data_IF_428774566998
#
_entry.id   IF_428774566998
#
_cell.length_a   1.000
_cell.length_b   1.000
_cell.length_c   1.000
_cell.angle_alpha   90.00
_cell.angle_beta   90.00
_cell.angle_gamma   90.00
#
_symmetry.space_group_name_H-M   'P 1'
#
loop_
_entity.id
_entity.type
_entity.pdbx_description
1 polymer ?
#
# COMPACT_ATOMS: atom_id res chain seq x y z
N UNK A 1 -2.51 -4.89 -16.78
CA UNK A 1 -1.55 -3.76 -16.50
C UNK A 1 -0.18 -3.89 -15.36
N UNK A 2 -1.19 -3.54 -14.27
CA UNK A 2 -0.50 -3.26 -12.53
C UNK A 2 0.00 -4.16 -12.08
N UNK A 3 -0.74 -5.38 -12.50
CA UNK A 3 -0.49 -6.85 -11.25
C UNK A 3 1.09 -7.34 -12.19
N UNK A 4 0.94 -7.30 -13.65
CA UNK A 4 2.37 -7.57 -14.70
C UNK A 4 3.04 -6.74 -13.96
N UNK A 5 3.32 -5.58 -14.04
CA UNK A 5 4.22 -4.62 -12.92
C UNK A 5 4.54 -5.14 -12.13
N UNK A 6 3.99 -5.09 -10.95
CA UNK A 6 4.34 -5.41 -9.70
C UNK A 6 5.21 -6.57 -9.62
N UNK A 7 4.95 -8.07 -10.65
CA UNK A 7 5.15 -9.16 -10.44
C UNK A 7 6.83 -8.87 -11.52
N UNK A 8 6.91 -7.98 -12.06
CA UNK A 8 8.36 -7.88 -12.83
C UNK A 8 9.22 -7.23 -11.70
N UNK A 9 8.45 -6.05 -10.81
CA UNK A 9 9.09 -5.50 -10.21
C UNK A 9 9.41 -5.92 -8.26
N UNK A 10 8.35 -6.93 -8.55
CA UNK A 10 9.15 -7.50 -7.08
C UNK A 10 8.90 -6.24 -5.69
N UNK A 11 8.38 -5.25 -5.33
CA UNK A 11 9.17 -4.25 -4.53
C UNK A 11 8.61 -4.71 -3.28
N UNK A 12 9.22 -4.36 -2.54
CA UNK A 12 8.88 -4.69 -0.99
C UNK A 12 7.88 -3.63 -0.45
N UNK A 13 7.69 -2.60 -1.02
CA UNK A 13 6.62 -1.75 -0.60
C UNK A 13 6.06 -1.61 -1.42
N UNK A 14 4.63 -1.31 -1.20
CA UNK A 14 4.07 -0.30 -1.96
C UNK A 14 3.19 0.61 -1.41
N UNK A 15 3.14 2.03 -1.93
CA UNK A 15 2.44 3.24 -1.27
C UNK A 15 0.90 3.06 -1.91
N UNK A 16 0.24 2.91 -1.47
CA UNK A 16 -1.76 3.46 -1.85
C UNK A 16 -2.05 4.17 -1.75
N UNK A 17 -2.11 4.96 -2.94
CA UNK A 17 -2.68 6.65 -2.70
C UNK A 17 -3.69 7.04 -3.08
N UNK A 18 -4.70 7.10 -1.90
CA UNK A 18 -6.30 6.97 -1.37
C UNK A 18 -7.30 5.98 -1.94
N UNK A 19 -8.32 6.26 -1.36
CA UNK A 19 -9.26 4.63 -1.12
C UNK A 19 -9.31 3.80 -2.20
N UNK A 20 -9.48 3.98 -3.10
CA UNK A 20 -9.54 3.45 -4.99
C UNK A 20 -8.48 2.61 -4.95
N UNK A 21 -7.39 3.13 -5.19
CA UNK A 21 -6.02 2.14 -5.47
C UNK A 21 -5.79 1.42 -4.02
N UNK A 22 -6.05 1.58 -3.13
CA UNK A 22 -5.95 0.92 -1.41
C UNK A 22 -7.31 -0.53 -1.73
N UNK A 23 -8.46 -0.13 -1.85
CA UNK A 23 -9.40 -1.10 -1.94
C UNK A 23 -9.20 -2.18 -2.91
N UNK A 24 -8.72 -1.88 -3.72
CA UNK A 24 -8.00 -2.45 -5.12
C UNK A 24 -7.48 -3.46 -5.03
N UNK A 25 -5.84 -2.97 -4.48
CA UNK A 25 -4.62 -3.51 -4.10
C UNK A 25 -5.32 -4.45 -3.11
N UNK A 26 -6.11 -4.54 -1.86
CA UNK A 26 -6.45 -5.21 -0.72
C UNK A 26 -7.36 -5.93 -0.77
N UNK A 27 -8.53 -5.72 -2.20
CA UNK A 27 -9.57 -6.80 -2.30
C UNK A 27 -10.37 -6.17 -1.04
N UNK A 28 -10.61 -5.27 -0.89
CA UNK A 28 -11.40 -4.66 0.55
C UNK A 28 -12.32 -3.27 -0.03
N UNK A 29 -13.20 -3.17 0.60
CA UNK A 29 -14.72 -2.13 0.77
C UNK A 29 -14.02 -1.16 1.85
N UNK A 30 -12.88 -1.80 2.58
CA UNK A 30 -13.16 -1.07 3.57
C UNK A 30 -12.56 0.81 3.22
N UNK A 31 -12.40 1.91 4.44
CA UNK A 31 -12.57 3.43 3.82
C UNK A 31 -10.27 3.19 4.16
N UNK A 32 -10.42 4.29 3.90
CA UNK A 32 -8.95 4.51 3.64
C UNK A 32 -8.44 4.81 4.94
N UNK A 33 -9.24 5.57 5.76
CA UNK A 33 -9.06 6.24 7.03
C UNK A 33 -9.07 5.48 8.67
N UNK A 34 -9.44 3.82 7.95
CA UNK A 34 -9.21 2.58 8.90
C UNK A 34 -8.07 1.82 8.63
N UNK A 35 -7.59 1.83 7.32
CA UNK A 35 -6.43 1.42 6.74
C UNK A 35 -5.16 1.70 6.67
N UNK A 36 -5.18 2.86 6.73
CA UNK A 36 -4.16 3.90 6.74
C UNK A 36 -2.91 3.97 7.85
N UNK A 37 -1.50 4.15 7.87
CA UNK A 37 -0.55 3.98 8.66
C UNK A 37 -0.39 2.63 9.80
N UNK A 38 -0.80 1.41 9.07
CA UNK A 38 -0.21 -0.07 9.08
C UNK A 38 0.51 -0.18 7.65
N UNK A 39 0.84 -1.37 8.05
CA UNK A 39 1.32 -2.21 6.43
C UNK A 39 0.39 -3.35 6.58
N UNK A 40 -0.10 -3.92 5.26
CA UNK A 40 -0.96 -4.89 4.93
C UNK A 40 -0.24 -5.90 4.10
N UNK A 41 0.04 -7.29 4.53
CA UNK A 41 0.88 -7.90 3.72
C UNK A 41 0.29 -8.29 2.67
N UNK A 42 0.80 -8.39 1.12
CA UNK A 42 0.13 -8.69 0.02
C UNK A 42 1.39 -9.39 -0.91
N UNK A 43 0.62 -10.20 -1.31
CA UNK A 43 -0.74 -11.01 -1.87
C UNK A 43 -1.20 -11.05 -1.01
N UNK A 44 -2.32 -11.23 -0.36
CA UNK A 44 -2.94 -12.16 0.54
C UNK A 44 -4.16 -13.05 0.21
N UNK A 45 -4.57 -14.04 0.88
CA UNK A 45 -5.39 -15.20 0.34
C UNK A 45 -6.56 -14.90 -0.54
N UNK A 46 -7.29 -13.56 -0.33
CA UNK A 46 -8.48 -13.29 -1.08
C UNK A 46 -8.06 -12.20 -2.36
N UNK A 47 -6.96 -11.92 -1.84
CA UNK A 47 -6.45 -10.93 -3.23
C UNK A 47 -5.37 -12.11 -4.26
N UNK A 48 -4.92 -13.18 -4.06
CA UNK A 48 -4.98 -14.35 -5.18
C UNK A 48 -6.13 -15.00 -5.83
N UNK A 49 -7.40 -14.91 -4.46
CA UNK A 49 -8.10 -15.75 -5.22
C UNK A 49 -9.14 -14.54 -6.60
N UNK A 50 -8.73 -13.13 -6.28
CA UNK A 50 -9.15 -12.10 -7.17
C UNK A 50 -8.28 -11.80 -7.91
N UNK A 51 -6.54 -11.70 -8.17
CA UNK A 51 -6.01 -11.56 -8.97
C UNK A 51 -5.00 -12.46 -9.26
N UNK A 52 -5.06 -13.21 -10.12
CA UNK A 52 -3.88 -14.06 -10.21
C UNK A 52 -2.61 -13.84 -10.64
N UNK A 53 -1.93 -14.10 -9.42
CA UNK A 53 -0.50 -13.59 -8.79
C UNK A 53 0.58 -14.77 -8.76
N UNK A 54 1.66 -14.88 -9.01
CA UNK A 54 2.33 -15.78 -8.92
C UNK A 54 2.56 -15.70 -7.56
N UNK A 55 3.26 -14.31 -7.00
CA UNK A 55 4.18 -14.60 -5.97
C UNK A 55 3.48 -15.14 -4.96
N UNK A 56 4.38 -14.83 -3.55
CA UNK A 56 4.05 -15.97 -2.37
C UNK A 56 3.34 -14.94 -1.71
N UNK A 57 2.41 -15.24 -0.76
CA UNK A 57 1.57 -14.70 0.28
C UNK A 57 2.57 -13.80 0.92
N UNK A 58 1.76 -12.45 1.14
CA UNK A 58 2.39 -11.42 2.02
C UNK A 58 4.29 -10.52 1.72
N UNK A 59 4.54 -11.11 0.68
CA UNK A 59 6.37 -11.07 0.54
C UNK A 59 6.31 -9.86 -0.18
N UNK A 60 4.94 -8.79 -0.24
CA UNK A 60 4.79 -7.11 -0.55
C UNK A 60 4.06 -6.37 0.71
N UNK A 61 4.71 -4.92 1.34
CA UNK A 61 4.26 -5.13 2.25
C UNK A 61 3.13 -3.21 1.89
N UNK A 62 2.29 -3.73 1.76
CA UNK A 62 0.77 -1.97 1.17
C UNK A 62 0.79 -1.02 2.40
N UNK A 63 1.49 -0.19 2.36
CA UNK A 63 1.16 1.15 3.18
C UNK A 63 -0.01 1.80 2.68
N UNK A 64 -1.13 2.07 3.11
CA UNK A 64 -2.15 2.84 2.66
C UNK A 64 -2.18 4.55 2.92
N UNK A 65 -2.56 5.23 2.66
CA UNK A 65 -2.31 6.74 2.69
C UNK A 65 -2.86 8.10 2.01
N UNK A 66 -2.89 8.96 2.27
CA UNK A 66 -4.35 9.87 1.36
C UNK A 66 -3.39 9.98 0.45
N UNK A 67 -4.19 10.42 -0.80
CA UNK A 67 -3.75 10.97 -2.50
C UNK A 67 -3.51 12.22 -2.09
N UNK A 68 -2.15 12.89 -2.78
CA UNK A 68 -1.77 14.00 -3.12
C UNK A 68 -3.01 15.40 -3.13
N UNK A 69 -3.57 15.03 -3.87
CA UNK A 69 -4.44 16.08 -4.48
C UNK A 69 -5.86 16.08 -3.32
N UNK A 70 -6.36 14.94 -1.93
CA UNK A 70 -6.65 15.19 -0.83
C UNK A 70 -6.32 16.25 -0.09
N UNK A 71 -4.69 15.84 -0.40
CA UNK A 71 -4.16 17.28 0.89
C UNK A 71 -3.59 19.06 0.56
N UNK A 72 -4.09 18.56 -0.89
CA UNK A 72 -4.39 20.04 -1.64
C UNK A 72 -5.57 20.56 -0.77
N UNK A 73 -6.82 20.09 -0.73
CA UNK A 73 -7.95 20.52 -0.04
C UNK A 73 -8.20 20.51 1.08
N UNK A 74 -7.48 19.40 2.10
CA UNK A 74 -6.93 19.34 3.54
C UNK A 74 -5.54 19.51 4.29
N UNK A 75 -5.13 20.53 3.82
CA UNK A 75 -3.38 20.36 4.43
C UNK A 75 -3.55 19.96 5.96
N UNK A 76 -4.23 19.92 6.62
CA UNK A 76 -4.22 18.96 8.18
C UNK A 76 -3.42 17.63 8.07
N UNK A 77 -4.20 16.92 6.77
CA UNK A 77 -3.80 15.74 6.37
C UNK A 77 -2.08 15.38 5.86
N UNK A 78 -2.19 16.47 5.72
CA UNK A 78 -0.06 16.00 5.91
C UNK A 78 0.82 15.31 6.58
N UNK A 79 -0.07 15.88 7.90
CA UNK A 79 1.26 14.96 8.94
C UNK A 79 0.93 13.76 9.05
N UNK A 80 -0.40 13.69 9.19
CA UNK A 80 -0.54 12.01 8.78
C UNK A 80 0.19 11.17 7.88
N UNK A 81 0.21 11.81 6.51
CA UNK A 81 0.68 11.04 5.43
C UNK A 81 2.22 11.31 5.63
N UNK A 82 3.11 11.99 6.47
CA UNK A 82 4.46 12.41 6.72
C UNK A 82 4.84 11.04 7.54
N UNK A 83 4.03 10.71 8.64
CA UNK A 83 4.22 9.59 9.81
C UNK A 83 3.96 8.31 8.98
N UNK A 84 2.88 8.46 8.16
CA UNK A 84 3.08 6.60 7.38
C UNK A 84 4.31 6.93 6.29
N UNK A 85 5.10 7.78 6.02
CA UNK A 85 6.07 7.51 5.08
C UNK A 85 7.02 7.47 5.52
N UNK A 86 7.33 8.24 6.94
CA UNK A 86 8.16 7.67 7.85
C UNK A 86 8.54 6.11 8.69
N UNK A 87 7.47 5.78 7.80
CA UNK A 87 7.07 4.11 8.86
C UNK A 87 7.94 3.82 7.60
N UNK A 88 7.18 3.69 6.26
CA UNK A 88 7.83 3.36 4.78
C UNK A 88 9.18 3.49 4.84
N UNK A 89 10.03 4.37 5.12
CA UNK A 89 11.32 4.99 4.77
C UNK A 89 11.87 3.94 6.20
N UNK A 90 11.84 3.94 7.57
CA UNK A 90 12.22 3.32 7.77
C UNK A 90 11.97 1.35 7.85
N UNK A 91 10.79 1.07 7.22
CA UNK A 91 11.26 -0.41 6.43
C UNK A 91 12.33 -0.82 5.48
N UNK A 92 12.38 0.18 4.77
CA UNK A 92 13.07 0.07 3.92
C UNK A 92 14.68 0.30 4.36
N UNK A 93 15.23 1.03 5.50
CA UNK A 93 15.88 1.06 6.02
C UNK A 93 16.59 -0.34 6.68
N UNK A 94 15.68 -1.16 7.21
CA UNK A 94 15.57 -2.16 8.02
C UNK A 94 16.12 -3.34 7.74
N UNK A 95 16.40 -3.20 6.54
CA UNK A 95 17.20 -4.79 5.64
C UNK A 95 17.89 -4.04 5.35
N UNK A 96 19.19 -4.93 5.52
CA UNK A 96 20.50 -5.30 5.52
C UNK A 96 20.42 -6.08 3.45
N UNK A 97 21.19 -5.43 2.74
CA UNK A 97 21.64 -6.22 1.91
C UNK A 97 21.90 -7.70 1.98
#
# INVERSE_FOLDING_TARGET
FLLRQIETIQPRVIVGLGNFAVQTLLATEAKITGLRGRFHPWPSAIVKAKFETSLPEGSIQIMPTYHPAFLLRNPAMKRPVWEDMQKVMELLKKSPS
#
